data_IF_592758353915
#
_entry.id   IF_592758353915
#
_cell.length_a   1.000
_cell.length_b   1.000
_cell.length_c   1.000
_cell.angle_alpha   90.00
_cell.angle_beta   90.00
_cell.angle_gamma   90.00
#
_symmetry.space_group_name_H-M   'P 1'
#
loop_
_entity.id
_entity.type
_entity.pdbx_description
1 polymer ?
#
# COMPACT_ATOMS: atom_id res chain seq x y z
N UNK A 1 -14.27 -17.03 -23.06
CA UNK A 1 -14.80 -15.77 -22.27
C UNK A 1 -15.23 -16.75 -20.65
N UNK A 2 -16.09 -17.53 -20.75
CA UNK A 2 -16.77 -17.78 -19.74
C UNK A 2 -15.81 -19.03 -18.67
N UNK A 3 -14.51 -19.58 -19.35
CA UNK A 3 -13.57 -19.85 -18.62
C UNK A 3 -12.29 -18.88 -17.64
N UNK A 4 -11.88 -18.18 -18.64
CA UNK A 4 -11.52 -16.62 -18.39
C UNK A 4 -11.85 -15.94 -16.87
N UNK A 5 -13.26 -15.98 -17.58
CA UNK A 5 -14.02 -15.34 -16.02
C UNK A 5 -13.63 -15.75 -15.11
N UNK A 6 -14.06 -17.04 -14.79
CA UNK A 6 -14.41 -18.07 -13.80
C UNK A 6 -12.71 -18.06 -13.28
N UNK A 7 -11.71 -18.03 -14.20
CA UNK A 7 -10.07 -18.06 -13.40
C UNK A 7 -10.32 -16.79 -13.00
N UNK A 8 -10.50 -15.15 -13.35
CA UNK A 8 -10.65 -14.22 -12.39
C UNK A 8 -10.75 -14.23 -11.28
N UNK A 9 -12.55 -14.37 -11.56
CA UNK A 9 -12.94 -14.83 -9.92
C UNK A 9 -12.72 -15.76 -9.15
N UNK A 10 -11.92 -16.76 -9.26
CA UNK A 10 -11.15 -17.56 -8.36
C UNK A 10 -9.92 -16.48 -7.65
N UNK A 11 -9.35 -15.86 -8.46
CA UNK A 11 -8.04 -15.34 -8.43
C UNK A 11 -8.50 -14.20 -7.33
N UNK A 12 -9.07 -13.57 -7.79
CA UNK A 12 -9.79 -12.09 -6.83
C UNK A 12 -10.52 -12.68 -5.08
N UNK A 13 -10.99 -13.90 -5.57
CA UNK A 13 -11.70 -14.22 -4.20
C UNK A 13 -10.22 -14.98 -3.27
N UNK A 14 -9.31 -16.07 -4.05
CA UNK A 14 -8.30 -15.99 -3.42
C UNK A 14 -7.37 -15.20 -2.81
N UNK A 15 -6.71 -14.38 -3.50
CA UNK A 15 -6.25 -13.05 -3.37
C UNK A 15 -6.63 -12.37 -2.09
N UNK A 16 -8.08 -12.23 -2.15
CA UNK A 16 -8.97 -11.29 -0.79
C UNK A 16 -8.68 -12.28 0.09
N UNK A 17 -8.88 -13.11 0.22
CA UNK A 17 -9.23 -13.99 1.40
C UNK A 17 -7.74 -14.17 2.52
N UNK A 18 -6.73 -14.32 1.36
CA UNK A 18 -5.09 -14.45 1.58
C UNK A 18 -5.09 -12.91 2.03
N UNK A 19 -4.88 -12.32 1.95
CA UNK A 19 -5.22 -10.71 2.23
C UNK A 19 -5.61 -10.53 3.49
N UNK A 20 -6.76 -10.93 3.87
CA UNK A 20 -7.77 -10.82 4.77
C UNK A 20 -6.60 -11.44 5.99
N UNK A 21 -6.79 -13.23 5.60
CA UNK A 21 -5.81 -13.74 6.81
C UNK A 21 -4.37 -13.23 6.99
N UNK A 22 -3.86 -12.21 6.12
CA UNK A 22 -2.41 -11.72 6.19
C UNK A 22 -2.78 -10.49 7.07
N UNK A 23 -3.55 -9.76 6.81
CA UNK A 23 -4.05 -8.45 7.57
C UNK A 23 -4.49 -8.94 9.24
N UNK A 24 -5.83 -9.92 9.62
CA UNK A 24 -5.84 -10.45 11.12
C UNK A 24 -4.05 -11.16 11.51
N UNK A 25 -3.52 -11.60 11.30
CA UNK A 25 -2.14 -11.82 11.57
C UNK A 25 -1.25 -11.04 12.08
N UNK A 26 -0.80 -10.04 10.92
CA UNK A 26 -0.13 -9.11 10.94
C UNK A 26 -0.24 -8.06 12.34
N UNK A 27 -1.95 -7.23 12.07
CA UNK A 27 -2.57 -6.88 13.77
C UNK A 27 -2.31 -7.72 14.76
N UNK A 28 -2.68 -8.30 14.65
CA UNK A 28 -2.29 -9.15 16.18
C UNK A 28 -0.85 -9.35 16.36
N UNK A 29 -0.29 -9.71 15.23
CA UNK A 29 1.29 -9.76 16.03
C UNK A 29 1.18 -8.35 15.89
N UNK A 30 1.31 -7.43 15.79
CA UNK A 30 1.75 -6.01 15.75
C UNK A 30 1.02 -5.65 17.11
N UNK A 31 -0.12 -5.74 18.15
CA UNK A 31 -0.74 -5.97 19.29
C UNK A 31 0.23 -6.88 20.26
N UNK A 32 0.08 -8.00 19.72
CA UNK A 32 1.16 -8.65 20.53
C UNK A 32 2.56 -8.60 21.08
N UNK A 33 3.73 -7.82 19.89
CA UNK A 33 4.89 -7.43 19.91
C UNK A 33 4.88 -6.10 20.88
N UNK A 34 3.52 -5.13 20.80
CA UNK A 34 3.68 -3.86 21.84
C UNK A 34 3.41 -4.49 22.85
N UNK A 35 2.53 -5.24 23.25
CA UNK A 35 2.56 -5.16 24.35
C UNK A 35 3.49 -6.19 25.44
N UNK A 36 4.09 -7.00 24.59
CA UNK A 36 5.30 -8.22 25.10
C UNK A 36 6.30 -7.77 25.09
N UNK A 37 6.75 -6.78 24.29
CA UNK A 37 8.53 -6.24 23.60
C UNK A 37 8.42 -4.61 23.96
N UNK A 38 7.52 -3.93 23.10
CA UNK A 38 7.73 -2.63 23.20
C UNK A 38 7.87 -1.87 24.82
N UNK A 39 6.63 -2.09 24.90
CA UNK A 39 6.23 -1.63 26.37
C UNK A 39 7.08 -2.37 27.37
N UNK A 40 8.05 -3.47 27.84
CA UNK A 40 8.65 -3.51 28.22
C UNK A 40 10.02 -3.01 28.38
N UNK A 41 10.13 -2.70 26.89
CA UNK A 41 11.34 -1.77 26.73
C UNK A 41 11.15 -0.43 27.07
N UNK A 42 10.12 0.48 26.94
CA UNK A 42 9.45 1.55 27.09
C UNK A 42 10.12 2.00 28.73
N UNK A 43 9.52 0.83 29.43
CA UNK A 43 9.66 1.34 30.70
C UNK A 43 10.74 1.50 31.51
N UNK A 44 11.73 -0.31 30.86
CA UNK A 44 12.87 -0.13 31.48
C UNK A 44 13.97 0.52 31.14
N UNK A 45 13.74 1.60 29.93
CA UNK A 45 14.06 2.82 29.38
C UNK A 45 13.96 4.24 30.53
N UNK A 46 12.48 3.97 30.71
CA UNK A 46 12.04 5.20 31.87
C UNK A 46 13.00 5.58 32.72
N UNK A 47 13.33 3.67 33.40
CA UNK A 47 13.96 3.88 34.67
C UNK A 47 15.05 4.57 34.90
N UNK A 48 15.60 4.42 33.59
CA UNK A 48 16.83 4.87 33.44
C UNK A 48 17.18 6.44 33.04
N UNK A 49 18.59 7.07 33.70
CA UNK A 49 18.72 8.59 33.52
C UNK A 49 18.40 9.01 31.83
N UNK A 50 18.19 9.99 31.41
CA UNK A 50 18.15 10.42 30.32
C UNK A 50 19.51 11.00 29.74
N UNK A 51 20.15 11.23 30.50
CA UNK A 51 22.14 11.88 29.65
C UNK A 51 22.57 10.90 29.93
N UNK A 52 21.94 9.20 29.79
CA UNK A 52 22.90 7.99 30.10
C UNK A 52 22.78 7.74 28.91
N UNK A 53 24.55 7.41 28.67
CA UNK A 53 24.45 6.33 27.05
C UNK A 53 23.84 4.71 27.04
N UNK A 54 23.22 4.88 28.22
CA UNK A 54 22.39 2.84 27.74
C UNK A 54 21.12 3.76 27.57
N UNK A 55 20.47 4.59 28.43
CA UNK A 55 19.13 5.47 27.62
C UNK A 55 19.69 6.14 26.31
N UNK A 56 20.42 6.59 25.15
CA UNK A 56 20.32 6.95 24.11
C UNK A 56 20.46 5.41 23.32
N UNK A 57 21.31 4.51 23.39
CA UNK A 57 21.69 3.82 22.70
C UNK A 57 20.08 2.96 22.97
N UNK A 58 19.55 2.61 24.15
CA UNK A 58 18.26 1.58 23.68
C UNK A 58 16.77 2.63 23.45
N UNK A 59 17.48 3.23 23.41
CA UNK A 59 16.05 4.53 22.49
C UNK A 59 16.24 4.44 20.73
N UNK A 60 17.49 4.26 20.66
CA UNK A 60 17.95 4.19 19.13
C UNK A 60 17.67 2.79 18.82
N UNK A 61 18.08 1.57 19.44
CA UNK A 61 17.53 -0.20 19.67
C UNK A 61 15.52 -0.24 19.25
N UNK A 62 14.93 1.04 20.81
CA UNK A 62 13.42 0.49 20.81
C UNK A 62 13.16 1.59 19.10
N UNK A 63 13.77 2.79 18.78
CA UNK A 63 13.09 3.14 17.42
C UNK A 63 13.44 2.31 16.13
N UNK A 64 14.48 1.58 16.05
CA UNK A 64 13.99 0.82 15.10
C UNK A 64 13.38 -0.64 15.25
N UNK A 65 13.28 -0.69 16.17
CA UNK A 65 11.96 -2.20 16.48
C UNK A 65 10.46 -1.24 16.15
N UNK A 66 10.50 -0.11 16.70
CA UNK A 66 9.27 0.59 16.32
C UNK A 66 9.33 0.96 14.64
N UNK A 67 10.14 1.06 14.06
CA UNK A 67 10.18 1.37 12.66
C UNK A 67 10.17 -0.15 11.73
N UNK A 68 9.97 -1.15 12.44
CA UNK A 68 9.81 -2.53 11.73
C UNK A 68 8.38 -2.61 11.60
N UNK A 69 7.84 -2.51 13.25
CA UNK A 69 6.76 -2.30 13.30
C UNK A 69 5.61 -1.47 12.13
N UNK A 70 6.16 -0.37 12.33
CA UNK A 70 5.38 1.07 11.70
C UNK A 70 5.37 0.33 10.14
N UNK A 71 6.50 -0.26 9.83
CA UNK A 71 6.30 -1.08 8.23
C UNK A 71 5.17 -2.14 7.64
N UNK A 72 5.29 -2.86 8.93
CA UNK A 72 4.16 -3.94 8.86
C UNK A 72 2.90 -3.27 9.00
N UNK A 73 2.76 -2.65 9.87
CA UNK A 73 1.46 -1.67 10.41
C UNK A 73 1.24 -0.68 8.21
N UNK A 74 1.98 -0.21 8.03
CA UNK A 74 1.50 0.48 6.94
C UNK A 74 1.03 -0.83 5.67
N UNK A 75 2.27 -2.02 5.20
CA UNK A 75 1.75 -2.51 4.51
C UNK A 75 0.63 -3.90 5.08
N UNK A 76 -0.27 -3.69 6.36
CA UNK A 76 -1.59 -3.92 6.44
C UNK A 76 -2.46 -3.22 6.14
N UNK A 77 -2.00 -1.94 6.17
CA UNK A 77 -3.32 -1.00 5.88
C UNK A 77 -3.22 -1.09 4.33
N UNK A 78 -2.68 -1.12 3.75
CA UNK A 78 -2.31 -0.78 2.43
C UNK A 78 -2.93 -2.64 2.03
N UNK A 79 -2.95 -3.46 2.54
CA UNK A 79 -3.91 -4.89 2.68
C UNK A 79 -5.36 -4.68 2.65
N UNK A 80 -5.55 -3.49 3.39
CA UNK A 80 -6.96 -3.43 3.82
C UNK A 80 -7.61 -2.64 2.77
N UNK A 81 -6.87 -1.59 1.99
CA UNK A 81 -7.23 -0.44 0.71
C UNK A 81 -7.07 -1.69 -0.19
N UNK A 82 -6.17 -2.60 -0.16
CA UNK A 82 -6.29 -3.35 -1.58
C UNK A 82 -7.70 -4.55 -1.41
N UNK A 83 -7.77 -5.22 -0.21
CA UNK A 83 -9.04 -5.91 -0.01
C UNK A 83 -10.64 -5.11 -0.96
N UNK A 84 -10.52 -3.66 -0.43
CA UNK A 84 -11.64 -3.04 -0.87
C UNK A 84 -11.36 -2.87 -2.75
N UNK A 85 -10.65 -2.65 -2.86
CA UNK A 85 -10.47 -2.62 -4.66
C UNK A 85 -10.68 -4.29 -5.29
N UNK A 86 -10.37 -5.19 -4.71
CA UNK A 86 -10.97 -6.64 -5.12
C UNK A 86 -12.62 -6.40 -4.92
N UNK A 87 -12.93 -6.16 -4.08
CA UNK A 87 -14.40 -6.27 -3.82
C UNK A 87 -14.81 -5.88 -5.50
N UNK A 88 -14.64 -4.32 -5.75
CA UNK A 88 -15.00 -3.43 -6.59
C UNK A 88 -14.99 -4.81 -8.02
N UNK A 89 -13.21 -5.24 -8.15
CA UNK A 89 -12.98 -6.17 -9.10
C UNK A 89 -13.81 -7.77 -8.96
N UNK A 90 -14.38 -7.83 -8.30
CA UNK A 90 -15.43 -8.89 -8.23
C UNK A 90 -16.41 -9.09 -8.64
N UNK A 91 -16.93 -7.63 -8.42
CA UNK A 91 -18.82 -6.76 -8.92
C UNK A 91 -18.04 -6.89 -10.25
N UNK A 92 -17.04 -6.31 -10.78
CA UNK A 92 -17.26 -5.93 -12.33
C UNK A 92 -16.29 -7.11 -13.02
N UNK A 93 -16.10 -8.82 -12.34
CA UNK A 93 -15.18 -9.82 -13.23
C UNK A 93 -15.54 -9.79 -14.63
N UNK A 94 -16.94 -9.58 -14.76
CA UNK A 94 -17.52 -9.77 -16.18
C UNK A 94 -16.73 -8.94 -17.02
N UNK A 95 -16.69 -7.61 -16.72
CA UNK A 95 -15.84 -6.71 -18.09
C UNK A 95 -14.11 -7.25 -18.23
N UNK A 96 -13.30 -7.36 -17.96
CA UNK A 96 -12.45 -8.02 -17.64
C UNK A 96 -11.89 -8.57 -18.72
N UNK A 97 -12.38 -9.60 -19.19
CA UNK A 97 -12.13 -10.03 -20.33
C UNK A 97 -12.44 -9.43 -21.55
N UNK A 98 -13.12 -8.23 -21.64
CA UNK A 98 -13.54 -7.97 -22.82
C UNK A 98 -12.58 -6.42 -22.42
N UNK A 99 -11.93 -6.01 -21.38
CA UNK A 99 -11.02 -5.24 -21.31
C UNK A 99 -9.44 -6.11 -22.15
N UNK A 100 -9.05 -7.10 -21.68
CA UNK A 100 -7.84 -7.61 -22.02
C UNK A 100 -8.25 -7.73 -23.85
N UNK A 101 -9.18 -7.94 -24.67
CA UNK A 101 -9.52 -8.17 -25.94
C UNK A 101 -9.39 -6.54 -26.35
N UNK A 102 -9.65 -5.41 -25.88
CA UNK A 102 -9.46 -4.46 -26.46
C UNK A 102 -8.17 -3.65 -25.99
N UNK A 103 -7.74 -4.15 -25.66
CA UNK A 103 -6.44 -3.59 -24.98
C UNK A 103 -5.25 -4.44 -25.82
N UNK A 104 -5.66 -5.71 -26.23
CA UNK A 104 -4.81 -6.61 -27.42
C UNK A 104 -4.64 -5.72 -28.93
N UNK A 105 -6.12 -5.03 -29.11
CA UNK A 105 -6.38 -4.94 -30.36
C UNK A 105 -5.84 -3.02 -30.37
N UNK A 106 -5.42 -2.50 -29.44
CA UNK A 106 -4.90 -1.31 -28.93
C UNK A 106 -3.26 -1.45 -29.53
N UNK A 107 -2.95 -2.79 -28.77
CA UNK A 107 -1.22 -2.76 -28.63
C UNK A 107 -1.20 -3.24 -30.01
N UNK A 108 -2.44 -4.42 -30.87
CA UNK A 108 -1.78 -3.89 -31.83
C UNK A 108 -1.67 -3.36 -33.40
N UNK A 109 -3.16 -2.17 -32.73
CA UNK A 109 -3.21 -1.02 -34.12
C UNK A 109 -1.48 -0.23 -33.54
N UNK A 110 -1.14 0.18 -32.43
CA UNK A 110 0.14 0.80 -32.13
C UNK A 110 1.00 0.40 -32.78
N UNK A 111 1.88 -0.80 -32.95
CA UNK A 111 2.49 -1.57 -33.13
C UNK A 111 2.54 -1.90 -34.86
N UNK A 112 1.30 -1.70 -35.09
CA UNK A 112 1.36 -1.44 -36.95
C UNK A 112 1.52 -0.17 -37.47
N UNK A 113 1.03 1.48 -36.76
CA UNK A 113 1.21 2.21 -36.66
C UNK A 113 2.48 2.66 -36.57
N UNK A 114 3.07 1.92 -36.00
CA UNK A 114 4.79 1.99 -35.54
C UNK A 114 5.79 1.16 -36.90
N UNK A 115 4.99 0.37 -37.19
CA UNK A 115 5.64 -0.23 -38.71
C UNK A 115 5.95 0.55 -39.57
N UNK A 116 4.23 0.95 -39.58
CA UNK A 116 4.23 2.08 -41.10
C UNK A 116 5.66 3.11 -41.27
N UNK A 117 5.43 3.47 -40.16
CA UNK A 117 6.00 4.81 -39.36
C UNK A 117 7.63 4.64 -39.62
N UNK A 118 8.04 3.83 -38.95
CA UNK A 118 9.59 3.03 -39.54
C UNK A 118 9.33 2.99 -40.94
N UNK A 119 8.96 2.41 -41.65
CA UNK A 119 8.70 1.93 -43.25
C UNK A 119 8.89 3.47 -43.74
N UNK A 120 7.56 4.51 -43.41
CA UNK A 120 8.37 5.48 -44.55
C UNK A 120 9.20 6.23 -44.04
N UNK A 121 9.91 6.43 -42.57
CA UNK A 121 11.56 7.01 -41.94
C UNK A 121 12.45 5.83 -43.10
N UNK A 122 12.21 4.61 -43.60
CA UNK A 122 13.40 3.97 -44.13
C UNK A 122 12.94 4.14 -45.69
N UNK A 123 11.48 4.71 -46.12
CA UNK A 123 11.84 5.22 -47.43
C UNK A 123 12.36 6.50 -48.18
N UNK A 124 11.98 7.78 -46.67
CA UNK A 124 12.82 9.28 -46.64
C UNK A 124 14.18 9.03 -46.49
N UNK A 125 14.81 8.06 -45.75
CA UNK A 125 16.63 8.02 -45.87
C UNK A 125 17.01 7.35 -46.98
N UNK A 126 16.34 6.62 -48.04
CA UNK A 126 16.43 5.71 -48.96
C UNK A 126 16.18 7.31 -50.23
N UNK A 127 15.61 8.32 -50.07
CA UNK A 127 15.29 9.47 -50.94
C UNK A 127 16.38 10.06 -50.49
N UNK A 128 16.87 10.53 -49.63
CA UNK A 128 18.12 10.88 -49.24
C UNK A 128 19.16 10.54 -49.43
N UNK A 129 19.54 11.26 -50.50
CA UNK A 129 20.58 10.78 -51.15
C UNK A 129 21.62 9.65 -51.04
N UNK A 130 21.49 9.00 -51.97
CA UNK A 130 22.71 7.94 -52.13
C UNK A 130 24.23 8.55 -52.91
N UNK A 131 25.24 8.64 -51.97
CA UNK A 131 26.76 8.94 -52.26
C UNK A 131 27.42 7.37 -52.72
N UNK A 132 27.44 6.77 -53.87
CA UNK A 132 28.44 6.18 -54.58
C UNK A 132 29.23 6.76 -55.13
N UNK A 133 30.52 6.61 -54.89
CA UNK A 133 31.73 6.95 -55.71
C UNK A 133 31.97 8.23 -56.00
N UNK A 134 32.08 9.56 -54.82
CA UNK A 134 32.29 10.32 -54.64
C UNK A 134 31.62 11.64 -55.49
N UNK A 135 30.63 11.10 -56.42
CA UNK A 135 29.66 11.96 -56.71
C UNK A 135 28.44 12.71 -56.49
N UNK A 136 27.88 14.00 -56.20
CA UNK A 136 26.83 14.29 -55.84
C UNK A 136 26.02 14.16 -56.85
N UNK A 137 24.98 13.45 -56.48
CA UNK A 137 23.55 13.44 -57.87
C UNK A 137 22.46 14.49 -57.08
N UNK A 138 22.33 15.94 -57.65
CA UNK A 138 21.76 16.60 -57.20
C UNK A 138 20.15 16.27 -58.05
N UNK A 139 19.49 15.61 -57.16
CA UNK A 139 18.03 15.58 -58.40
C UNK A 139 17.35 16.89 -58.72
N UNK A 140 17.26 17.33 -59.68
CA UNK A 140 16.80 18.26 -60.46
C UNK A 140 15.56 17.99 -61.28
N UNK A 141 14.20 18.25 -60.13
CA UNK A 141 13.24 18.46 -60.58
C UNK A 141 12.12 18.52 -59.16
N UNK A 142 11.51 19.46 -58.62
CA UNK A 142 10.69 19.22 -58.01
C UNK A 142 8.93 18.54 -58.49
N UNK A 143 9.05 17.62 -58.12
CA UNK A 143 7.50 16.92 -58.34
C UNK A 143 6.53 17.27 -57.06
N UNK A 144 5.98 18.17 -57.80
CA UNK A 144 4.97 18.47 -56.70
C UNK A 144 4.28 17.29 -55.98
N UNK A 145 4.47 16.63 -54.59
CA UNK A 145 3.64 16.39 -53.93
C UNK A 145 2.21 17.20 -53.99
N UNK A 146 1.45 16.34 -53.60
CA UNK A 146 0.14 16.90 -53.14
C UNK A 146 0.18 17.48 -51.51
N UNK A 147 0.42 18.70 -51.31
CA UNK A 147 0.84 19.02 -49.79
C UNK A 147 -1.22 18.88 -49.72
N UNK A 148 -1.43 17.55 -49.00
CA UNK A 148 -2.48 17.45 -47.83
C UNK A 148 -1.58 17.66 -46.53
N UNK A 149 -2.09 19.33 -46.01
CA UNK A 149 -1.23 19.73 -44.69
C UNK A 149 -2.11 18.46 -43.65
N UNK A 150 -1.31 17.19 -43.94
CA UNK A 150 -1.00 16.65 -42.48
C UNK A 150 -0.53 17.59 -41.47
N UNK A 151 -1.44 18.30 -41.04
CA UNK A 151 -0.68 18.66 -39.67
C UNK A 151 0.03 17.62 -38.19
N UNK A 152 1.35 17.62 -38.68
CA UNK A 152 1.92 16.55 -37.59
C UNK A 152 1.93 17.15 -36.48
N UNK A 153 1.23 18.12 -35.92
CA UNK A 153 1.22 19.10 -34.37
C UNK A 153 -0.27 19.04 -33.92
N UNK A 154 -1.58 18.23 -34.43
CA UNK A 154 -2.49 17.94 -33.76
C UNK A 154 -2.52 16.30 -32.87
N UNK A 155 -1.44 15.84 -32.46
CA UNK A 155 -1.15 14.31 -31.46
C UNK A 155 -1.45 14.75 -29.95
N UNK A 156 -1.56 16.04 -29.22
CA UNK A 156 -1.93 16.62 -28.42
C UNK A 156 -2.84 17.69 -27.38
N UNK A 157 -3.87 17.04 -28.59
CA UNK A 157 -5.41 17.26 -27.75
C UNK A 157 -6.13 16.25 -28.69
N UNK A 158 -5.99 15.13 -28.01
CA UNK A 158 -6.83 13.51 -27.54
C UNK A 158 -7.29 14.20 -26.38
N UNK A 159 -8.35 14.70 -26.69
CA UNK A 159 -9.64 14.90 -25.44
C UNK A 159 -9.47 14.07 -24.41
N UNK A 160 -8.59 13.75 -23.27
CA UNK A 160 -9.02 12.28 -22.70
C UNK A 160 -9.88 12.34 -21.70
N UNK A 161 -10.44 10.99 -22.26
CA UNK A 161 -11.34 10.26 -21.99
C UNK A 161 -11.46 10.24 -20.40
N UNK A 162 -12.38 10.50 -19.35
CA UNK A 162 -12.28 10.48 -18.27
C UNK A 162 -11.33 8.76 -18.10
N UNK A 163 -10.43 8.66 -17.40
CA UNK A 163 -10.18 7.48 -17.46
C UNK A 163 -11.29 6.64 -16.05
N UNK A 164 -11.99 5.69 -16.73
CA UNK A 164 -12.70 4.65 -15.87
C UNK A 164 -12.03 4.62 -14.60
N UNK A 165 -13.35 4.19 -13.43
CA UNK A 165 -13.13 4.01 -12.35
C UNK A 165 -12.39 2.34 -12.16
N UNK A 166 -12.51 1.03 -13.10
CA UNK A 166 -11.85 0.35 -13.06
C UNK A 166 -10.56 0.01 -13.55
N UNK A 167 -10.20 0.31 -14.28
CA UNK A 167 -9.04 1.18 -14.82
C UNK A 167 -7.74 1.59 -13.88
N UNK A 168 -8.85 2.93 -12.94
CA UNK A 168 -7.88 3.16 -11.61
C UNK A 168 -8.24 2.10 -10.51
N UNK A 169 -8.64 1.38 -10.41
CA UNK A 169 -8.58 0.43 -9.59
C UNK A 169 -7.99 -0.78 -9.47
N UNK A 170 -7.97 -1.55 -11.01
CA UNK A 170 -6.94 -2.47 -11.56
C UNK A 170 -5.55 -1.38 -11.53
N UNK A 171 -5.39 -0.40 -11.66
CA UNK A 171 -3.61 0.34 -11.45
C UNK A 171 -3.45 0.06 -10.23
N UNK A 172 -4.54 0.58 -9.09
CA UNK A 172 -4.20 0.51 -7.38
C UNK A 172 -3.32 -1.15 -7.59
N UNK A 173 -4.54 -1.92 -7.62
CA UNK A 173 -3.73 -3.85 -7.44
C UNK A 173 -2.54 -3.73 -8.16
N UNK A 174 -2.46 -3.63 -9.71
CA UNK A 174 -1.11 -3.61 -10.40
C UNK A 174 0.08 -2.81 -9.23
N UNK A 175 0.02 -1.78 -9.03
CA UNK A 175 1.33 -0.68 -8.52
C UNK A 175 1.54 -1.43 -7.29
N UNK A 176 0.41 -1.95 -6.03
CA UNK A 176 0.73 -2.05 -5.05
C UNK A 176 1.57 -3.43 -5.25
N UNK A 177 1.23 -4.57 -6.02
CA UNK A 177 1.78 -5.69 -6.26
C UNK A 177 3.30 -5.44 -6.68
N UNK A 178 3.73 -4.32 -7.37
CA UNK A 178 5.47 -3.92 -7.83
C UNK A 178 5.92 -4.13 -6.11
N UNK A 179 5.44 -3.29 -5.31
CA UNK A 179 6.21 -3.20 -3.74
C UNK A 179 5.77 -4.01 -2.90
N UNK A 180 4.70 -5.00 -2.82
CA UNK A 180 4.36 -6.15 -2.33
C UNK A 180 5.18 -7.14 -2.47
N UNK A 181 5.67 -7.05 -3.33
CA UNK A 181 6.57 -8.53 -4.06
C UNK A 181 6.18 -10.23 -3.92
N UNK A 182 6.52 -11.02 -3.75
CA UNK A 182 6.24 -12.14 -3.26
C UNK A 182 5.22 -13.09 -2.56
N UNK A 183 5.17 -11.77 -1.37
CA UNK A 183 4.23 -12.60 -0.16
C UNK A 183 2.88 -12.88 -0.69
N UNK A 184 2.29 -12.44 -1.34
CA UNK A 184 1.02 -13.43 -1.92
C UNK A 184 1.24 -13.66 -3.51
N UNK A 185 1.28 -15.01 -3.71
CA UNK A 185 1.54 -15.48 -5.10
C UNK A 185 0.33 -15.80 -6.03
N UNK A 186 -1.00 -15.87 -5.18
CA UNK A 186 -2.07 -15.40 -5.77
C UNK A 186 -2.25 -13.90 -6.30
N UNK A 187 -1.89 -12.76 -5.47
CA UNK A 187 -2.08 -11.68 -5.84
C UNK A 187 -0.97 -10.99 -6.91
N UNK A 188 0.27 -12.01 -6.82
CA UNK A 188 1.04 -11.59 -8.26
C UNK A 188 0.36 -12.21 -9.54
N UNK A 189 -0.33 -13.38 -9.33
CA UNK A 189 -0.85 -14.02 -10.67
C UNK A 189 -2.12 -13.29 -11.24
N UNK A 190 -2.65 -12.99 -9.81
CA UNK A 190 -3.49 -11.60 -10.65
C UNK A 190 -3.31 -10.56 -11.35
N UNK A 191 -2.47 -9.75 -10.51
CA UNK A 191 -2.01 -8.58 -10.77
C UNK A 191 -1.06 -8.64 -12.12
N UNK A 192 -0.71 -9.88 -12.73
CA UNK A 192 0.35 -10.17 -13.94
C UNK A 192 -0.86 -10.47 -15.04
N UNK A 193 -1.55 -10.76 -15.01
CA UNK A 193 -3.55 -11.14 -15.19
C UNK A 193 -4.16 -9.59 -15.57
N UNK A 194 -4.50 -8.74 -14.26
CA UNK A 194 -4.96 -7.15 -14.90
C UNK A 194 -4.43 -6.29 -15.35
N UNK A 195 -2.98 -6.77 -15.38
CA UNK A 195 -1.69 -5.82 -16.77
C UNK A 195 -2.04 -5.68 -17.54
N UNK A 196 -2.59 -6.88 -18.30
CA UNK A 196 -3.13 -7.13 -19.71
C UNK A 196 -4.67 -6.22 -20.08
N UNK A 197 -4.74 -5.63 -18.92
CA UNK A 197 -6.48 -5.14 -19.11
C UNK A 197 -6.21 -3.80 -19.24
N UNK A 198 -5.50 -3.38 -19.16
CA UNK A 198 -5.01 -1.56 -18.85
C UNK A 198 -3.41 -1.12 -19.70
N UNK A 199 -3.36 0.02 -20.24
CA UNK A 199 -2.15 0.24 -20.48
C UNK A 199 -1.87 1.09 -19.10
N UNK A 200 -0.76 0.49 -18.09
CA UNK A 200 -0.47 1.33 -16.92
C UNK A 200 0.20 2.37 -17.35
N UNK A 201 1.56 2.14 -18.48
CA UNK A 201 2.12 3.48 -18.65
C UNK A 201 1.42 4.64 -18.65
N UNK A 202 0.05 4.47 -19.77
CA UNK A 202 -0.80 5.67 -20.12
C UNK A 202 -1.21 5.87 -19.07
N UNK A 203 -1.83 5.18 -18.34
CA UNK A 203 -2.86 5.44 -16.47
C UNK A 203 -1.98 6.43 -15.43
N UNK A 204 -0.70 5.77 -15.49
CA UNK A 204 0.39 6.72 -14.67
C UNK A 204 0.45 8.01 -15.71
N UNK A 205 0.36 8.85 -16.36
CA UNK A 205 0.46 9.76 -16.85
C UNK A 205 -1.11 10.87 -16.60
N UNK A 206 -1.82 10.33 -16.14
CA UNK A 206 -3.23 11.10 -15.22
C UNK A 206 -3.28 10.62 -13.88
N UNK A 207 -2.14 9.89 -13.49
CA UNK A 207 -1.96 9.75 -12.07
C UNK A 207 -1.58 10.75 -11.72
N UNK A 208 -2.68 11.26 -9.89
CA UNK A 208 -1.99 12.60 -9.39
C UNK A 208 -0.66 12.17 -8.74
N UNK A 209 -0.47 13.60 -8.33
CA UNK A 209 0.96 13.46 -7.79
C UNK A 209 0.60 13.07 -6.91
N UNK A 210 2.44 12.44 -6.05
CA UNK A 210 2.15 11.71 -4.60
C UNK A 210 2.82 12.65 -3.56
N UNK A 211 3.05 13.40 -4.49
CA UNK A 211 4.02 14.39 -3.10
C UNK A 211 2.76 15.66 -2.27
N UNK A 212 1.76 15.64 -2.92
CA UNK A 212 0.44 16.39 -2.85
C UNK A 212 0.14 16.57 -1.48
N UNK A 213 -0.46 18.07 -0.90
CA UNK A 213 -0.56 18.37 0.81
C UNK A 213 -1.96 17.71 0.63
N UNK A 214 -2.39 17.66 2.10
CA UNK A 214 -3.28 17.02 2.58
C UNK A 214 -4.99 17.41 2.05
N UNK A 215 -4.55 18.81 1.36
CA UNK A 215 -5.71 19.58 1.28
C UNK A 215 -5.71 19.62 -0.29
N UNK A 216 -4.86 19.33 -1.36
CA UNK A 216 -5.27 18.80 -2.68
C UNK A 216 -5.92 17.45 -2.80
N UNK A 217 -5.49 16.34 -2.08
CA UNK A 217 -6.26 15.29 -2.48
C UNK A 217 -7.37 15.12 -2.00
N UNK A 218 -8.45 16.21 -1.65
CA UNK A 218 -9.72 15.96 -0.87
C UNK A 218 -10.92 16.24 -2.01
N UNK A 219 -10.08 17.06 -3.10
CA UNK A 219 -10.58 17.27 -4.48
C UNK A 219 -10.70 15.89 -5.63
N UNK A 220 -10.03 14.78 -5.34
CA UNK A 220 -9.04 13.47 -6.03
C UNK A 220 -10.72 12.37 -6.07
N UNK A 221 -10.97 11.64 -6.56
CA UNK A 221 -11.90 10.75 -6.77
C UNK A 221 -11.06 9.70 -5.73
N UNK A 222 -12.13 8.42 -5.10
CA UNK A 222 -11.78 7.94 -3.84
C UNK A 222 -10.39 7.28 -4.52
N UNK A 223 -10.36 6.61 -5.65
CA UNK A 223 -9.22 5.64 -6.19
C UNK A 223 -8.15 6.03 -6.32
N UNK A 224 -7.90 7.27 -6.47
CA UNK A 224 -7.10 8.36 -6.61
C UNK A 224 -6.54 8.79 -5.62
N UNK A 225 -7.58 8.65 -4.41
CA UNK A 225 -6.36 8.89 -3.46
C UNK A 225 -5.82 7.86 -2.77
N UNK A 226 -6.54 6.18 -3.04
CA UNK A 226 -5.76 5.00 -2.70
C UNK A 226 -4.76 4.60 -3.26
N UNK A 227 -4.73 4.91 -4.13
CA UNK A 227 -3.39 5.39 -5.42
C UNK A 227 -2.20 6.13 -4.47
N UNK A 228 -2.34 7.49 -4.29
CA UNK A 228 -1.58 8.45 -3.21
C UNK A 228 -0.97 7.37 -1.92
N UNK A 229 -2.21 7.23 -1.14
CA UNK A 229 -2.24 6.09 0.14
C UNK A 229 -0.83 5.11 -0.14
N UNK A 230 -1.69 4.29 -0.98
CA UNK A 230 -0.72 2.62 -1.48
C UNK A 230 0.99 3.29 -1.81
N UNK A 231 0.92 4.41 -2.63
CA UNK A 231 2.74 4.43 -2.94
C UNK A 231 3.00 5.04 -2.18
N UNK A 232 2.48 5.90 -1.11
CA UNK A 232 3.14 6.97 0.30
C UNK A 232 3.36 6.15 0.99
N UNK A 233 2.50 4.80 1.84
CA UNK A 233 3.02 4.06 2.64
C UNK A 233 4.00 2.93 2.26
N UNK A 234 4.00 2.43 1.13
CA UNK A 234 4.93 1.18 0.16
C UNK A 234 6.50 2.31 0.39
N UNK A 235 6.21 3.53 -0.34
CA UNK A 235 7.64 4.00 -0.19
C UNK A 235 8.65 4.34 1.07
N UNK A 236 7.28 4.91 2.16
CA UNK A 236 7.51 4.93 3.74
C UNK A 236 8.73 5.98 4.02
N UNK A 237 8.71 7.27 2.94
CA UNK A 237 9.69 8.34 3.42
C UNK A 237 9.47 9.45 4.62
N UNK A 238 8.21 8.96 5.05
CA UNK A 238 8.25 9.49 6.51
C UNK A 238 8.31 8.42 7.14
N UNK A 239 8.52 7.27 7.41
CA UNK A 239 9.16 6.71 8.40
C UNK A 239 9.64 7.15 9.67
N UNK A 240 10.46 8.21 9.90
CA UNK A 240 11.00 8.86 11.16
C UNK A 240 10.01 9.09 11.54
N UNK A 241 9.22 9.97 10.96
CA UNK A 241 8.12 11.12 11.76
C UNK A 241 6.97 10.31 12.22
N UNK A 242 6.58 9.31 11.51
CA UNK A 242 5.41 7.99 12.21
C UNK A 242 6.13 7.73 13.19
N UNK A 243 7.77 6.86 13.05
CA UNK A 243 8.19 6.37 14.25
C UNK A 243 8.36 7.38 15.54
N UNK A 244 8.36 8.07 15.47
CA UNK A 244 8.35 9.16 16.75
C UNK A 244 6.91 9.79 17.05
N UNK A 245 5.99 9.62 16.16
CA UNK A 245 4.47 9.98 16.75
C UNK A 245 4.19 8.73 17.28
N UNK A 246 4.20 7.26 16.69
CA UNK A 246 4.24 6.25 17.30
C UNK A 246 4.64 6.05 18.95
N UNK A 247 5.86 6.90 19.25
CA UNK A 247 6.52 6.54 20.58
C UNK A 247 5.99 7.61 21.36
N UNK A 248 5.77 8.69 21.05
CA UNK A 248 4.66 9.91 21.86
C UNK A 248 3.46 8.65 22.32
N UNK A 249 2.99 8.64 21.21
CA UNK A 249 0.96 7.53 21.26
C UNK A 249 1.45 6.59 22.54
N UNK A 250 2.18 5.89 22.21
CA UNK A 250 2.75 4.42 23.16
C UNK A 250 2.75 5.57 24.55
N UNK A 251 3.78 6.15 24.82
CA UNK A 251 4.14 6.93 26.40
C UNK A 251 2.87 7.57 26.35
N UNK A 252 1.85 8.34 25.74
CA UNK A 252 0.94 8.75 26.30
C UNK A 252 -0.45 8.16 26.65
N UNK A 253 -0.57 6.81 26.12
CA UNK A 253 -1.78 5.89 25.85
C UNK A 253 -1.06 4.85 27.35
N UNK A 254 0.27 4.33 27.59
CA UNK A 254 0.41 3.54 28.35
C UNK A 254 0.93 4.58 29.79
N UNK A 255 0.92 6.14 29.85
CA UNK A 255 1.26 6.85 31.28
C UNK A 255 2.57 6.98 31.36
N UNK A 256 3.50 6.40 30.38
CA UNK A 256 5.39 6.29 30.96
C UNK A 256 5.43 7.79 30.14
N UNK A 257 6.47 7.76 31.68
CA UNK A 257 7.28 9.44 31.30
C UNK A 257 8.65 8.67 30.86
N UNK A 258 8.72 8.55 29.74
CA UNK A 258 9.80 8.28 28.89
C UNK A 258 11.14 9.16 29.53
N UNK A 259 11.01 10.76 29.37
CA UNK A 259 12.04 11.72 30.13
C UNK A 259 12.27 12.67 30.96
N UNK A 260 11.66 11.39 31.66
CA UNK A 260 11.37 11.86 33.27
C UNK A 260 11.14 13.58 33.54
N UNK A 261 10.02 13.55 32.30
CA UNK A 261 9.77 15.22 32.82
C UNK A 261 8.74 15.86 33.94
N UNK A 262 7.60 14.54 34.56
CA UNK A 262 7.00 14.64 35.56
C UNK A 262 5.59 14.76 34.82
N UNK A 263 5.64 14.08 33.68
CA UNK A 263 4.29 14.12 33.04
C UNK A 263 2.99 13.29 33.82
N UNK A 264 3.40 12.43 34.38
CA UNK A 264 2.06 11.51 35.04
C UNK A 264 2.30 11.35 36.36
N UNK A 265 3.45 12.50 36.94
CA UNK A 265 3.42 12.75 38.43
C UNK A 265 1.83 13.36 39.27
N UNK A 266 0.71 12.57 38.53
CA UNK A 266 -0.52 13.24 39.49
C UNK A 266 -0.15 12.67 41.47
N UNK A 267 -0.16 13.39 41.88
CA UNK A 267 -1.06 13.69 43.31
C UNK A 267 -0.55 12.30 44.27
N UNK A 268 0.14 11.18 44.52
CA UNK A 268 -0.14 10.13 45.59
C UNK A 268 -0.43 11.23 47.11
N UNK A 269 -1.26 12.09 47.18
CA UNK A 269 -1.84 12.47 48.49
C UNK A 269 -3.04 12.09 48.65
N UNK A 270 -3.44 11.20 49.47
CA UNK A 270 -4.54 11.12 50.49
C UNK A 270 -5.05 9.49 50.45
N UNK A 271 -4.89 8.52 51.38
CA UNK A 271 -5.75 7.98 52.11
C UNK A 271 -4.19 7.07 52.85
N UNK A 272 -3.76 7.73 53.68
CA UNK A 272 -3.39 7.24 54.90
C UNK A 272 -4.44 6.38 55.98
N UNK A 273 -4.89 5.43 55.89
CA UNK A 273 -5.65 5.54 56.86
C UNK A 273 -4.90 3.91 57.52
N UNK A 274 -3.89 4.47 58.88
CA UNK A 274 -3.35 3.72 59.52
C UNK A 274 -4.28 2.18 60.07
N UNK A 275 -4.08 1.20 60.57
CA UNK A 275 -3.32 0.56 61.29
C UNK A 275 -5.10 0.51 62.26
N UNK A 276 -6.35 -0.43 61.87
CA UNK A 276 -7.03 -0.90 62.73
C UNK A 276 -7.11 -2.10 62.87
N UNK A 277 -6.25 -3.00 63.94
CA UNK A 277 -6.99 -4.56 64.14
C UNK A 277 -8.30 -4.57 64.76
N UNK A 278 -9.23 -5.21 64.58
CA UNK A 278 -10.09 -5.56 65.36
C UNK A 278 -10.41 -6.97 64.16
N UNK A 279 -10.87 -8.24 64.96
CA UNK A 279 -11.27 -10.14 64.32
C UNK A 279 -12.85 -9.75 64.05
N UNK A 280 -12.98 -10.52 63.15
CA UNK A 280 -14.15 -11.35 63.37
C UNK A 280 -15.63 -10.84 61.92
N UNK A 281 -15.83 -11.73 61.17
CA UNK A 281 -17.37 -11.32 60.38
C UNK A 281 -17.15 -12.01 59.15
N UNK A 282 -17.61 -12.75 58.87
CA UNK A 282 -17.83 -13.36 57.46
C UNK A 282 -18.65 -11.79 56.40
N UNK A 283 -17.94 -12.26 55.35
CA UNK A 283 -19.12 -12.27 54.02
C UNK A 283 -18.23 -12.30 52.77
N UNK A 284 -17.79 -14.04 52.60
CA UNK A 284 -17.06 -14.37 51.22
C UNK A 284 -17.82 -14.08 49.76
N UNK A 285 -17.69 -12.12 49.59
CA UNK A 285 -17.46 -12.16 47.84
C UNK A 285 -16.31 -12.59 47.46
N UNK A 286 -16.81 -13.77 46.17
CA UNK A 286 -16.72 -14.28 45.34
C UNK A 286 -15.80 -13.21 44.47
N UNK A 287 -14.42 -13.19 44.64
CA UNK A 287 -13.60 -12.45 43.83
C UNK A 287 -13.79 -13.06 41.93
N UNK A 288 -13.54 -11.81 41.32
CA UNK A 288 -13.57 -12.00 39.88
C UNK A 288 -12.82 -13.47 39.53
N UNK A 289 -12.68 -14.12 38.88
CA UNK A 289 -11.80 -15.45 38.43
C UNK A 289 -11.04 -14.31 37.81
N UNK A 290 -9.82 -14.55 37.22
CA UNK A 290 -9.04 -13.72 36.01
C UNK A 290 -9.65 -14.38 34.79
N UNK A 291 -9.72 -14.14 33.47
CA UNK A 291 -9.80 -14.52 32.54
C UNK A 291 -9.33 -15.62 32.14
N UNK A 292 -7.74 -15.88 32.55
CA UNK A 292 -7.46 -17.30 32.23
C UNK A 292 -7.46 -18.51 33.20
N UNK A 293 -8.06 -18.31 34.26
CA UNK A 293 -8.72 -19.19 35.04
C UNK A 293 -10.31 -19.69 34.46
N UNK A 294 -10.97 -18.89 33.83
CA UNK A 294 -12.33 -19.38 33.33
C UNK A 294 -12.24 -20.16 32.00
N UNK A 295 -10.65 -19.68 31.56
CA UNK A 295 -10.26 -20.37 29.94
C UNK A 295 -9.67 -21.92 30.56
N UNK A 296 -9.13 -21.60 31.80
CA UNK A 296 -8.16 -22.93 32.40
C UNK A 296 -9.26 -24.12 32.64
N UNK A 297 -10.58 -23.72 33.19
CA UNK A 297 -11.69 -24.56 33.53
C UNK A 297 -12.75 -24.91 32.34
N UNK A 298 -12.81 -24.10 31.23
CA UNK A 298 -13.18 -24.79 30.10
C UNK A 298 -12.34 -25.56 29.10
N UNK A 299 -11.45 -25.59 29.56
CA UNK A 299 -10.47 -26.46 28.91
C UNK A 299 -10.11 -27.68 29.15
N UNK A 300 -10.37 -27.95 30.95
CA UNK A 300 -10.96 -28.99 31.86
C UNK A 300 -12.02 -29.86 31.57
N UNK A 301 -13.00 -29.01 31.42
CA UNK A 301 -14.56 -29.25 30.98
C UNK A 301 -14.43 -30.26 29.79
N UNK A 302 -13.73 -29.60 28.47
CA UNK A 302 -13.87 -30.08 27.76
C UNK A 302 -13.22 -31.39 27.24
N UNK A 303 -12.52 -31.92 28.44
CA UNK A 303 -11.07 -32.71 28.36
C UNK A 303 -12.23 -34.54 28.92
N UNK A 304 -13.27 -33.74 29.81
CA UNK A 304 -14.24 -35.23 30.36
C UNK A 304 -15.70 -35.21 29.37
N UNK A 305 -15.44 -34.88 28.28
CA UNK A 305 -16.44 -35.49 27.58
C UNK A 305 -15.43 -36.35 26.67
#
# INVERSE_FOLDING_TARGET
MQDQQTQFKLLIKTSSSKLKFKLTKSRALSTHTIQTKILTELKDLAALPNDSRAFERGLDILKMDLATLVRSDRVADVWEDLIGELAILESSVHLLPGMIENQLKLQKEKAEKLKRAKSLEQQKQQQGGWSFFGFKFRSTEPVSIPTDDVDIDDASELVSEPIDRLSKVIRNVVIAQEFLGDDIKELKKLAISLNHCIDKDNLLKFAPETNGTNEETSNLDLEDRIYIEIVRKLKGEDEENVVNEYLKELSSVYRIDLYNEGKYQEDDEGDDTELGTSNEGQEKVKKPLSELEELKQRFEALKKL
#
